data_IF_824714450032
#
_entry.id   IF_824714450032
#
_cell.length_a   1.000
_cell.length_b   1.000
_cell.length_c   1.000
_cell.angle_alpha   90.00
_cell.angle_beta   90.00
_cell.angle_gamma   90.00
#
_symmetry.space_group_name_H-M   'P 1'
#
loop_
_entity.id
_entity.type
_entity.pdbx_description
1 polymer ?
#
# COMPACT_ATOMS: atom_id res chain seq x y z
N UNK A 1 28.22 -13.03 8.14
CA UNK A 1 28.38 -12.11 9.33
C UNK A 1 27.33 -11.00 9.08
N UNK A 2 25.75 -11.73 9.92
CA UNK A 2 25.04 -10.59 10.31
C UNK A 2 25.35 -9.34 10.89
N UNK A 3 25.62 -7.78 9.47
CA UNK A 3 25.76 -6.92 10.11
C UNK A 3 24.82 -6.32 11.36
N UNK A 4 25.19 -6.23 12.37
CA UNK A 4 23.96 -5.55 13.81
C UNK A 4 23.19 -4.22 13.16
N UNK A 5 22.35 -3.78 12.99
CA UNK A 5 21.54 -2.70 12.47
C UNK A 5 22.16 -1.84 13.64
N UNK A 6 22.86 -0.79 13.39
CA UNK A 6 22.29 0.53 14.17
C UNK A 6 21.24 0.97 14.38
N UNK A 7 20.91 0.95 15.69
CA UNK A 7 19.45 1.03 16.20
C UNK A 7 18.44 2.82 15.75
N UNK A 8 19.81 3.25 15.39
CA UNK A 8 19.45 4.96 15.57
C UNK A 8 19.57 5.82 13.75
N UNK A 9 19.64 4.50 12.79
CA UNK A 9 19.81 5.13 11.96
C UNK A 9 18.12 5.48 11.15
N UNK A 10 18.38 6.53 10.08
CA UNK A 10 16.99 7.01 9.61
C UNK A 10 17.00 5.84 8.41
N UNK A 11 15.88 4.84 8.38
CA UNK A 11 15.86 4.17 7.13
C UNK A 11 15.71 4.46 5.65
N UNK A 12 16.38 4.70 5.11
CA UNK A 12 16.02 4.84 3.83
C UNK A 12 14.88 4.76 3.00
N UNK A 13 13.42 5.19 2.64
CA UNK A 13 12.75 4.32 1.62
C UNK A 13 12.34 4.79 0.33
N UNK A 14 12.29 3.96 -0.68
CA UNK A 14 11.53 4.97 -1.94
C UNK A 14 9.91 4.91 -1.98
N UNK A 15 8.99 5.28 -2.33
CA UNK A 15 7.46 5.70 -2.48
C UNK A 15 8.02 5.05 -4.13
N UNK A 16 6.56 4.18 -4.60
CA UNK A 16 6.31 3.70 -5.98
C UNK A 16 4.78 3.49 -6.35
N UNK A 17 4.68 4.42 -6.87
CA UNK A 17 3.14 4.94 -7.54
C UNK A 17 3.01 4.83 -9.03
N UNK A 18 1.91 3.46 -9.24
CA UNK A 18 1.79 3.35 -10.79
C UNK A 18 0.73 4.55 -10.75
N UNK A 19 0.60 4.69 -12.01
CA UNK A 19 -0.90 5.43 -12.51
C UNK A 19 -1.56 5.40 -13.84
N UNK A 20 -2.91 5.08 -14.43
CA UNK A 20 -2.69 5.25 -15.88
C UNK A 20 -3.89 6.22 -16.00
N UNK A 21 -3.57 7.40 -16.42
CA UNK A 21 -4.78 8.39 -17.30
C UNK A 21 -5.77 9.01 -16.08
N UNK A 22 -5.05 8.60 -14.88
CA UNK A 22 -5.47 9.22 -13.39
C UNK A 22 -4.66 10.38 -12.68
N UNK A 23 -4.19 11.97 -13.70
CA UNK A 23 -3.68 12.68 -12.86
C UNK A 23 -3.99 13.38 -11.55
N UNK A 24 -5.84 13.53 -11.24
CA UNK A 24 -6.15 14.06 -10.31
C UNK A 24 -6.26 13.36 -9.02
N UNK A 25 -6.51 12.02 -9.10
CA UNK A 25 -6.13 11.30 -8.54
C UNK A 25 -4.90 10.89 -7.44
N UNK A 26 -3.67 10.83 -8.51
CA UNK A 26 -2.25 11.10 -7.92
C UNK A 26 -2.49 12.41 -7.55
N UNK A 27 -2.72 14.11 -7.67
CA UNK A 27 -2.79 14.74 -7.42
C UNK A 27 -2.95 14.60 -5.64
N UNK A 28 -3.89 14.31 -5.52
CA UNK A 28 -4.11 14.29 -4.32
C UNK A 28 -3.49 13.15 -3.35
N UNK A 29 -3.24 12.21 -4.00
CA UNK A 29 -2.00 10.93 -3.27
C UNK A 29 -1.14 11.94 -3.07
N UNK A 30 -0.38 13.05 -3.76
CA UNK A 30 1.39 13.75 -3.78
C UNK A 30 1.33 14.58 -2.80
N UNK A 31 -0.10 15.59 -2.45
CA UNK A 31 -0.69 16.40 -1.57
C UNK A 31 -0.49 15.79 -0.29
N UNK A 32 -1.18 14.43 -0.29
CA UNK A 32 -1.19 13.61 1.75
C UNK A 32 0.37 13.14 1.55
N UNK A 33 1.45 12.96 0.37
CA UNK A 33 2.36 12.77 1.14
C UNK A 33 3.17 13.66 1.08
N UNK A 34 3.44 15.10 0.44
CA UNK A 34 3.72 16.29 0.96
C UNK A 34 2.66 16.50 2.80
N UNK A 35 2.55 16.51 3.18
CA UNK A 35 1.99 16.14 4.40
C UNK A 35 2.63 15.26 5.44
N UNK A 36 3.28 14.78 4.93
CA UNK A 36 3.90 13.71 6.20
C UNK A 36 4.53 13.84 7.09
N UNK A 37 4.38 13.20 8.01
CA UNK A 37 5.46 13.55 9.11
C UNK A 37 7.06 13.12 9.08
N UNK A 38 6.87 11.83 8.17
CA UNK A 38 8.33 11.37 7.56
C UNK A 38 8.00 11.37 5.64
N UNK A 39 8.77 11.87 5.42
CA UNK A 39 9.43 12.23 4.15
C UNK A 39 9.91 11.03 3.35
N UNK A 40 9.18 10.65 1.76
CA UNK A 40 10.04 9.44 1.36
C UNK A 40 11.40 10.49 0.88
N UNK A 41 12.23 9.37 1.03
CA UNK A 41 13.65 9.87 0.26
C UNK A 41 13.89 9.71 -1.00
N UNK A 42 12.96 8.92 -1.94
CA UNK A 42 12.55 8.74 -3.10
C UNK A 42 11.23 8.88 -2.99
N UNK A 43 10.08 9.03 -4.83
CA UNK A 43 9.24 8.80 -5.06
C UNK A 43 9.41 8.27 -6.25
N UNK A 44 8.95 7.08 -7.32
CA UNK A 44 8.77 6.64 -8.40
C UNK A 44 6.85 7.23 -8.96
N UNK A 45 7.21 7.66 -9.98
CA UNK A 45 5.97 7.53 -10.23
C UNK A 45 6.36 7.36 -12.13
N UNK A 46 5.10 5.97 -11.95
CA UNK A 46 5.45 5.20 -13.27
C UNK A 46 3.96 5.24 -13.73
N UNK A 47 4.19 6.29 -15.22
CA UNK A 47 2.97 6.39 -15.91
C UNK A 47 2.68 5.32 -17.09
N UNK A 48 1.93 4.44 -16.91
CA UNK A 48 1.40 3.94 -18.44
C UNK A 48 0.49 4.53 -19.50
N UNK A 49 -0.01 5.70 -18.84
CA UNK A 49 -0.73 6.96 -19.50
C UNK A 49 -0.49 7.08 -21.26
N UNK A 50 -1.30 7.18 -22.14
CA UNK A 50 -1.40 6.99 -23.28
C UNK A 50 -1.17 8.92 -23.85
N UNK A 51 -2.03 9.49 -23.06
CA UNK A 51 -1.66 10.76 -22.97
C UNK A 51 -0.74 11.78 -22.34
N UNK A 52 -0.66 13.31 -21.99
CA UNK A 52 0.22 13.94 -21.36
C UNK A 52 -0.61 14.32 -20.12
N UNK A 53 -1.56 14.10 -19.72
CA UNK A 53 -1.86 15.09 -18.86
C UNK A 53 -1.32 14.67 -17.63
N UNK A 54 -0.96 13.55 -17.03
CA UNK A 54 0.36 13.28 -15.94
C UNK A 54 1.46 14.54 -15.77
N UNK A 55 1.88 14.65 -17.19
CA UNK A 55 3.30 15.16 -17.59
C UNK A 55 2.50 16.79 -16.90
N UNK A 56 1.60 17.30 -17.79
CA UNK A 56 1.05 18.75 -17.64
C UNK A 56 1.26 18.61 -16.12
N UNK A 57 0.17 17.88 -15.98
CA UNK A 57 0.03 18.01 -13.93
C UNK A 57 1.27 18.04 -13.24
N UNK A 58 2.47 17.49 -12.85
CA UNK A 58 3.34 17.37 -12.89
C UNK A 58 4.53 18.66 -13.07
N UNK A 59 4.38 19.21 -14.38
CA UNK A 59 4.73 20.32 -14.52
C UNK A 59 4.06 21.65 -13.63
N UNK A 60 3.27 21.89 -13.43
CA UNK A 60 2.23 22.75 -12.49
C UNK A 60 2.38 22.23 -10.97
N UNK A 61 3.37 21.20 -10.38
CA UNK A 61 3.30 21.08 -9.32
C UNK A 61 4.78 20.60 -8.82
N UNK A 62 5.58 21.01 -7.55
CA UNK A 62 6.69 20.70 -7.54
C UNK A 62 6.91 19.64 -6.28
N UNK A 63 7.38 18.50 -6.48
CA UNK A 63 7.21 17.59 -4.96
C UNK A 63 8.89 17.55 -4.81
N UNK A 64 9.13 17.78 -3.81
CA UNK A 64 10.46 16.96 -3.55
C UNK A 64 10.78 15.68 -4.05
N UNK A 65 12.16 15.28 -4.26
CA UNK A 65 12.53 13.53 -4.59
C UNK A 65 11.78 13.15 -5.37
N UNK A 66 10.97 13.35 -6.59
CA UNK A 66 10.15 12.74 -7.44
C UNK A 66 10.85 12.64 -8.41
N UNK A 67 10.97 11.44 -9.20
CA UNK A 67 11.61 11.36 -10.37
C UNK A 67 9.80 10.75 -11.22
N UNK A 68 9.81 10.92 -12.33
CA UNK A 68 8.76 10.47 -13.42
C UNK A 68 9.05 9.67 -14.74
N UNK A 69 8.42 8.38 -14.71
CA UNK A 69 8.56 7.48 -15.18
C UNK A 69 7.54 7.46 -16.66
N UNK A 70 7.40 8.02 -17.89
CA UNK A 70 6.28 7.06 -18.79
C UNK A 70 6.87 6.21 -19.52
N UNK A 71 6.17 4.93 -19.36
CA UNK A 71 6.06 3.96 -19.65
C UNK A 71 5.88 3.75 -21.15
N UNK A 72 6.15 2.66 -22.24
CA UNK A 72 5.35 2.18 -23.19
C UNK A 72 4.83 1.25 -22.85
N UNK A 73 4.12 0.70 -24.07
CA UNK A 73 2.60 -0.36 -23.63
C UNK A 73 3.99 -1.69 -23.30
N UNK A 74 5.00 -2.41 -23.19
CA UNK A 74 5.91 -2.79 -23.14
C UNK A 74 5.62 -3.36 -21.64
N UNK A 75 5.71 -2.40 -20.82
CA UNK A 75 5.87 -1.53 -19.64
C UNK A 75 4.76 -1.90 -18.73
N UNK A 76 3.41 -1.43 -19.58
CA UNK A 76 1.84 -0.87 -19.02
C UNK A 76 1.58 -2.14 -18.44
N UNK A 77 0.52 -2.00 -17.05
CA UNK A 77 0.21 -3.09 -16.56
C UNK A 77 0.74 -2.51 -15.04
N UNK A 78 -0.61 -3.22 -14.06
CA UNK A 78 0.25 -2.70 -12.86
C UNK A 78 1.72 -3.44 -12.52
N UNK A 79 1.43 -4.75 -12.62
CA UNK A 79 2.39 -5.51 -11.85
C UNK A 79 4.29 -5.63 -12.82
N UNK A 80 3.73 -4.70 -14.00
CA UNK A 80 4.89 -4.45 -15.14
C UNK A 80 5.48 -3.38 -14.56
N UNK A 81 4.44 -2.16 -14.36
CA UNK A 81 5.17 -0.93 -14.24
C UNK A 81 5.78 -0.53 -12.81
N UNK A 82 4.99 -1.82 -11.43
CA UNK A 82 5.68 -2.00 -10.39
C UNK A 82 7.12 -2.76 -10.30
N UNK A 83 7.21 -3.43 -11.51
CA UNK A 83 8.43 -4.39 -11.32
C UNK A 83 9.46 -2.83 -11.92
N UNK A 84 8.81 -2.64 -13.38
CA UNK A 84 10.23 -1.37 -13.55
C UNK A 84 10.34 -0.19 -12.59
N UNK A 85 9.62 -0.38 -11.69
CA UNK A 85 9.64 1.44 -10.07
C UNK A 85 10.61 0.49 -9.72
N UNK A 86 10.46 -1.22 -9.66
CA UNK A 86 12.17 -1.66 -8.57
C UNK A 86 13.04 -1.28 -9.28
N UNK A 87 13.38 -1.67 -10.51
CA UNK A 87 14.22 -1.23 -11.44
C UNK A 87 15.31 -0.17 -10.77
N UNK A 88 13.93 0.83 -10.95
CA UNK A 88 14.68 2.27 -10.60
C UNK A 88 14.74 2.77 -9.33
N UNK A 89 14.60 2.10 -8.08
CA UNK A 89 14.96 2.26 -7.23
C UNK A 89 16.05 2.63 -6.41
N UNK A 90 16.40 3.74 -5.78
CA UNK A 90 17.75 4.02 -5.58
C UNK A 90 18.49 3.02 -4.25
N UNK A 91 19.74 2.40 -4.81
CA UNK A 91 20.54 1.29 -4.00
C UNK A 91 20.79 1.88 -2.66
N UNK A 92 20.29 3.07 -2.15
CA UNK A 92 20.11 2.95 -0.60
C UNK A 92 19.36 2.81 -0.02
N UNK A 93 18.22 3.15 -0.69
CA UNK A 93 16.99 2.31 -0.15
C UNK A 93 16.53 1.38 0.15
N UNK A 94 16.42 0.69 1.86
CA UNK A 94 15.73 -0.31 2.77
C UNK A 94 14.75 -0.85 2.74
N UNK A 95 14.02 0.62 2.01
CA UNK A 95 12.74 -0.09 1.99
C UNK A 95 11.90 0.04 0.87
N UNK A 96 10.78 -0.81 0.24
CA UNK A 96 10.03 -0.06 -0.80
C UNK A 96 8.61 0.08 -0.55
N UNK A 97 8.15 1.12 -0.60
CA UNK A 97 6.70 1.32 -0.22
C UNK A 97 5.84 1.38 -1.44
N UNK A 98 4.93 0.78 -1.99
CA UNK A 98 3.92 1.03 -2.80
C UNK A 98 2.35 0.91 -2.34
N UNK A 99 2.06 1.95 -3.37
CA UNK A 99 0.45 2.58 -3.30
C UNK A 99 -0.42 3.20 -4.48
N UNK A 100 -1.20 2.61 -4.45
CA UNK A 100 -2.02 2.96 -5.57
C UNK A 100 -2.24 4.58 -6.01
N UNK A 101 -2.57 5.02 -6.56
CA UNK A 101 -2.86 6.13 -7.02
C UNK A 101 -4.01 7.32 -6.58
N UNK A 102 -4.64 6.58 -6.04
CA UNK A 102 -6.19 7.34 -5.29
C UNK A 102 -6.00 6.83 -3.68
N UNK A 103 -5.12 6.51 -3.58
CA UNK A 103 -4.73 6.31 -1.70
C UNK A 103 -4.83 8.28 -0.91
N UNK A 104 -5.26 8.37 -0.34
CA UNK A 104 -5.49 9.55 0.46
C UNK A 104 -4.61 8.81 1.93
N UNK A 105 -3.39 9.27 2.49
CA UNK A 105 -2.33 8.90 3.61
C UNK A 105 -2.63 9.61 4.48
N UNK A 106 -3.30 9.44 6.03
CA UNK A 106 -2.81 9.74 7.50
C UNK A 106 -1.40 10.66 7.43
N UNK A 107 -1.46 11.50 8.23
CA UNK A 107 -0.26 12.81 8.11
C UNK A 107 0.85 11.93 8.95
N UNK A 108 0.62 10.76 9.56
CA UNK A 108 1.81 9.60 10.47
C UNK A 108 2.18 8.19 9.78
N UNK A 109 1.78 8.19 8.23
CA UNK A 109 1.54 6.51 7.89
C UNK A 109 2.83 6.09 7.80
N UNK A 110 3.81 7.08 6.90
CA UNK A 110 5.11 6.09 6.94
C UNK A 110 5.85 6.05 8.06
N UNK A 111 5.56 7.00 8.77
CA UNK A 111 6.30 7.35 10.54
C UNK A 111 5.69 5.64 10.83
N UNK A 112 4.36 5.63 10.69
CA UNK A 112 4.28 4.20 11.66
C UNK A 112 4.80 3.16 10.63
N UNK A 113 4.90 3.02 9.48
CA UNK A 113 5.53 1.82 8.65
C UNK A 113 7.30 2.05 8.69
N UNK A 114 7.93 2.88 9.01
CA UNK A 114 8.92 3.08 9.17
C UNK A 114 9.20 2.57 11.05
N UNK A 115 8.76 3.31 11.96
CA UNK A 115 8.91 2.44 13.07
C UNK A 115 8.48 1.36 13.33
N UNK A 116 7.66 0.40 12.82
CA UNK A 116 7.19 -1.49 12.63
C UNK A 116 8.34 -1.96 11.94
N UNK A 117 9.38 -1.33 11.24
CA UNK A 117 10.56 -2.28 10.55
C UNK A 117 11.49 -1.80 11.57
N UNK A 118 11.76 -0.56 12.27
CA UNK A 118 12.76 -0.53 13.50
C UNK A 118 11.74 -1.83 14.74
N UNK A 119 11.37 -1.20 14.87
CA UNK A 119 10.75 -2.33 16.37
C UNK A 119 11.17 -3.44 16.50
N UNK A 120 10.38 -4.50 14.84
CA UNK A 120 10.49 -5.82 14.68
C UNK A 120 11.63 -5.91 13.55
N UNK A 121 12.58 -7.18 13.99
CA UNK A 121 13.91 -7.02 13.02
C UNK A 121 13.37 -8.37 11.94
N UNK A 122 12.81 -8.81 12.38
CA UNK A 122 11.88 -10.11 11.52
C UNK A 122 11.06 -9.47 10.56
N UNK A 123 10.55 -8.36 10.89
CA UNK A 123 9.15 -7.80 10.02
C UNK A 123 9.72 -7.73 8.61
N UNK A 124 9.01 -8.52 7.72
CA UNK A 124 9.26 -8.28 5.95
C UNK A 124 8.43 -7.47 5.36
N UNK A 125 7.21 -6.78 5.80
CA UNK A 125 6.46 -6.29 4.93
C UNK A 125 5.07 -5.63 6.45
N UNK A 126 4.66 -4.57 6.20
CA UNK A 126 3.99 -3.72 6.47
C UNK A 126 2.75 -3.31 5.96
N UNK A 127 1.31 -3.16 5.66
CA UNK A 127 0.52 -2.45 4.88
C UNK A 127 -0.40 -1.72 5.91
N UNK A 128 -1.09 -0.45 5.40
CA UNK A 128 -1.89 0.18 5.96
C UNK A 128 -3.27 -0.52 6.14
N UNK A 129 -3.91 0.02 6.75
CA UNK A 129 -5.33 -0.39 6.89
C UNK A 129 -6.43 1.05 6.28
N UNK A 130 -7.33 0.74 5.15
CA UNK A 130 -7.72 1.75 4.59
C UNK A 130 -9.46 1.92 5.39
N UNK A 131 -9.26 3.28 6.05
CA UNK A 131 -10.27 3.55 7.20
C UNK A 131 -11.25 3.98 6.47
N UNK A 132 -11.27 4.61 5.50
CA UNK A 132 -12.83 5.02 4.42
C UNK A 132 -13.79 3.88 4.12
N UNK A 133 -13.13 2.73 3.86
CA UNK A 133 -13.61 1.59 3.57
C UNK A 133 -14.34 1.22 5.01
N UNK A 134 -15.24 1.59 5.81
CA UNK A 134 -16.18 0.74 6.22
C UNK A 134 -17.01 -0.52 6.44
N UNK A 135 -16.09 -1.01 6.20
CA UNK A 135 -15.95 -2.41 6.22
C UNK A 135 -15.79 -3.35 7.29
N UNK A 136 -13.89 -3.00 8.23
CA UNK A 136 -13.94 -3.52 9.15
C UNK A 136 -14.52 -2.75 10.25
N UNK A 137 -14.80 -3.49 10.94
CA UNK A 137 -15.43 -2.77 12.46
C UNK A 137 -14.79 -3.55 13.88
N UNK A 138 -14.40 -2.63 15.09
CA UNK A 138 -13.94 -3.60 15.87
C UNK A 138 -15.14 -4.66 16.85
N UNK A 139 -15.04 -5.85 16.80
CA UNK A 139 -15.52 -6.57 17.74
C UNK A 139 -15.56 -6.75 19.36
N UNK A 140 -16.73 -5.99 19.96
CA UNK A 140 -16.93 -5.64 21.38
C UNK A 140 -16.91 -6.90 22.29
N UNK A 141 -16.73 -7.17 23.36
CA UNK A 141 -16.06 -8.53 23.69
C UNK A 141 -17.81 -8.94 24.11
N UNK A 142 -18.80 -8.24 23.59
CA UNK A 142 -20.19 -9.09 24.41
C UNK A 142 -20.91 -8.98 22.63
N UNK A 143 -20.42 -8.86 21.82
CA UNK A 143 -20.70 -8.67 20.07
C UNK A 143 -20.90 -9.96 20.02
N UNK A 144 -21.37 -11.07 19.55
CA UNK A 144 -22.12 -12.25 18.92
C UNK A 144 -21.55 -11.97 17.24
N UNK A 145 -20.75 -11.94 16.25
CA UNK A 145 -20.63 -12.59 15.26
C UNK A 145 -20.90 -13.42 14.41
N UNK A 146 -21.54 -13.50 13.55
CA UNK A 146 -21.73 -14.66 12.14
C UNK A 146 -20.77 -14.98 11.70
N UNK A 147 -20.01 -15.84 11.60
CA UNK A 147 -18.55 -16.12 10.89
C UNK A 147 -19.11 -17.05 9.96
N UNK A 148 -20.69 -17.33 9.80
CA UNK A 148 -20.57 -17.51 8.07
C UNK A 148 -20.95 -16.42 7.04
N UNK A 149 -20.88 -15.27 7.91
CA UNK A 149 -21.11 -13.72 6.83
C UNK A 149 -20.05 -12.84 7.18
N UNK A 150 -18.96 -13.10 7.91
CA UNK A 150 -17.81 -12.43 8.12
C UNK A 150 -16.61 -12.61 8.57
N UNK A 151 -15.73 -11.87 7.98
CA UNK A 151 -13.92 -12.52 7.91
C UNK A 151 -13.57 -11.62 9.37
N UNK A 152 -12.89 -12.55 10.27
CA UNK A 152 -12.74 -11.82 11.44
C UNK A 152 -10.97 -12.16 11.33
N UNK A 153 -10.10 -10.81 11.45
CA UNK A 153 -9.11 -11.07 11.99
C UNK A 153 -8.32 -10.45 13.28
N UNK A 154 -7.69 -10.35 14.62
CA UNK A 154 -6.90 -9.89 15.11
C UNK A 154 -8.00 -8.82 16.33
N UNK A 155 -9.17 -9.17 16.46
CA UNK A 155 -10.57 -8.31 17.30
C UNK A 155 -11.31 -7.35 16.32
N UNK A 156 -11.59 -7.58 14.66
CA UNK A 156 -11.74 -7.08 13.91
C UNK A 156 -12.31 -7.72 12.79
N UNK A 157 -14.08 -7.69 12.83
CA UNK A 157 -14.45 -8.31 11.36
C UNK A 157 -15.29 -7.28 10.64
N UNK A 158 -15.28 -7.92 9.11
CA UNK A 158 -15.54 -7.12 8.30
C UNK A 158 -16.79 -8.36 7.12
N UNK A 159 -17.94 -7.83 6.95
CA UNK A 159 -19.42 -8.49 6.48
C UNK A 159 -18.33 -8.92 5.23
N UNK A 160 -18.81 -10.14 4.52
CA UNK A 160 -18.84 -10.83 2.99
C UNK A 160 -19.26 -9.98 2.32
N UNK A 161 -18.39 -9.71 1.44
CA UNK A 161 -19.05 -8.44 -0.09
C UNK A 161 -19.88 -9.57 -0.55
N UNK A 162 -20.79 -8.26 -1.16
CA UNK A 162 -22.02 -8.87 -2.34
C UNK A 162 -21.53 -9.98 -3.36
N UNK A 163 -20.03 -9.08 -3.99
CA UNK A 163 -19.16 -9.92 -4.90
C UNK A 163 -19.08 -11.09 -4.78
N UNK A 164 -18.76 -11.39 -3.63
CA UNK A 164 -18.32 -13.02 -3.11
C UNK A 164 -19.42 -13.75 -3.07
N UNK A 165 -20.67 -13.46 -2.48
CA UNK A 165 -21.87 -13.98 -2.62
C UNK A 165 -22.07 -14.47 -3.59
N UNK A 166 -22.01 -13.28 -5.17
CA UNK A 166 -22.53 -13.75 -6.31
C UNK A 166 -21.30 -14.70 -6.50
N UNK A 167 -20.15 -14.87 -6.61
CA UNK A 167 -19.07 -16.09 -6.86
C UNK A 167 -19.75 -17.14 -6.09
N UNK A 168 -19.91 -17.28 -4.96
CA UNK A 168 -20.24 -18.67 -4.23
C UNK A 168 -21.68 -18.72 -4.69
N UNK A 169 -22.90 -18.50 -4.95
CA UNK A 169 -24.41 -18.95 -5.84
C UNK A 169 -23.46 -19.16 -7.17
N UNK A 170 -22.84 -18.68 -8.13
CA UNK A 170 -22.26 -19.49 -9.46
C UNK A 170 -21.21 -20.63 -9.09
N UNK A 171 -21.02 -20.82 -7.97
CA UNK A 171 -19.91 -22.27 -8.17
C UNK A 171 -18.90 -21.80 -7.99
N UNK A 172 -18.27 -20.51 -8.38
CA UNK A 172 -16.72 -20.10 -8.65
C UNK A 172 -16.01 -20.02 -6.98
N UNK A 173 -15.23 -20.58 -7.20
CA UNK A 173 -14.35 -20.55 -5.72
C UNK A 173 -13.99 -18.76 -5.48
N UNK A 174 -14.72 -18.64 -4.13
CA UNK A 174 -13.73 -17.68 -3.28
C UNK A 174 -12.65 -18.09 -3.10
N UNK A 175 -11.38 -17.52 -3.29
CA UNK A 175 -9.80 -17.87 -2.28
C UNK A 175 -9.99 -17.45 -0.77
N UNK A 176 -11.41 -16.61 -0.30
CA UNK A 176 -11.39 -16.58 1.29
C UNK A 176 -12.97 -17.13 1.59
N UNK A 177 -12.60 -18.01 2.53
CA UNK A 177 -13.74 -18.00 3.05
C UNK A 177 -14.56 -17.27 4.46
N UNK A 178 -15.00 -17.32 4.42
CA UNK A 178 -15.97 -16.51 5.90
C UNK A 178 -15.33 -17.33 7.12
N UNK A 179 -14.68 -16.33 8.17
CA UNK A 179 -14.56 -17.14 9.41
C UNK A 179 -13.48 -16.22 10.48
N UNK A 180 -12.56 -17.16 11.14
CA UNK A 180 -11.84 -16.65 11.57
C UNK A 180 -10.80 -16.75 11.05
N UNK A 181 -9.44 -15.80 10.20
CA UNK A 181 -8.68 -16.34 9.55
C UNK A 181 -7.47 -16.40 10.61
N UNK A 182 -6.49 -16.80 10.35
CA UNK A 182 -5.45 -17.00 11.12
C UNK A 182 -4.48 -15.93 11.10
N UNK A 183 -4.26 -15.83 12.38
CA UNK A 183 -3.25 -14.52 12.52
C UNK A 183 -1.94 -14.68 12.16
N UNK A 184 -1.20 -14.15 11.27
CA UNK A 184 0.17 -14.83 10.70
C UNK A 184 0.88 -13.50 11.86
N UNK A 185 0.82 -12.57 12.03
CA UNK A 185 2.15 -12.25 13.07
C UNK A 185 2.43 -12.52 13.83
N UNK A 186 2.27 -14.08 14.20
CA UNK A 186 3.46 -14.96 14.91
C UNK A 186 3.78 -16.05 13.77
N UNK A 187 4.79 -15.42 13.43
CA UNK A 187 5.71 -16.20 12.82
C UNK A 187 6.51 -18.26 13.79
N UNK A 188 5.53 -18.90 12.89
CA UNK A 188 5.58 -19.92 13.93
C UNK A 188 7.28 -20.75 13.94
N UNK A 189 7.94 -20.77 14.78
CA UNK A 189 9.49 -21.66 14.72
C UNK A 189 8.86 -23.04 13.86
#
# INVERSE_FOLDING_TARGET
TFKTRKKNSLMNFSLIICTYMRPQPLLKLLNSVAKQSLYPNEILIVDGSNDERTTEMLENNSFKNLKYYKVTEENRGLTKQRNFGIEKVDTTSEIVCFLDDDTELDRNYFKAIIDTFKNDSNCVGVGGVAVNENRWFKIDENQSIDLSKHYVIDGYAIKESSRNLVRNKLGLQSPFRPGIMPDFSHGRT
#
